data_IF_021312293362
#
_entry.id   IF_021312293362
#
_cell.length_a   1.000
_cell.length_b   1.000
_cell.length_c   1.000
_cell.angle_alpha   90.00
_cell.angle_beta   90.00
_cell.angle_gamma   90.00
#
_symmetry.space_group_name_H-M   'P 1'
#
loop_
_entity.id
_entity.type
_entity.pdbx_description
1 polymer ?
#
# COMPACT_ATOMS: atom_id res chain seq x y z
N UNK A 1 -30.54 6.10 13.48
CA UNK A 1 -30.16 4.34 12.88
C UNK A 1 -29.22 4.28 14.17
N UNK A 2 -29.90 3.34 14.76
CA UNK A 2 -28.92 2.63 16.09
C UNK A 2 -28.26 1.75 15.50
N UNK A 3 -26.61 2.48 15.58
CA UNK A 3 -25.48 1.86 15.06
C UNK A 3 -24.63 1.71 15.92
N UNK A 4 -24.35 -0.02 16.06
CA UNK A 4 -23.52 -0.07 17.16
C UNK A 4 -21.76 -0.01 16.84
N UNK A 5 -21.11 0.65 17.23
CA UNK A 5 -19.55 1.09 17.19
C UNK A 5 -18.79 0.08 17.97
N UNK A 6 -17.63 -0.33 17.55
CA UNK A 6 -17.46 -1.75 18.13
C UNK A 6 -15.51 -1.12 17.34
N UNK A 7 -14.92 -1.48 18.28
CA UNK A 7 -13.41 -1.18 18.51
C UNK A 7 -12.30 -2.71 18.30
N UNK A 8 -11.63 -3.22 17.46
CA UNK A 8 -10.80 -4.24 17.86
C UNK A 8 -9.66 -3.84 17.72
N UNK A 9 -8.49 -4.09 18.39
CA UNK A 9 -6.98 -4.58 18.61
C UNK A 9 -6.51 -5.30 16.84
N UNK A 10 -7.00 -5.95 16.88
CA UNK A 10 -6.80 -7.23 15.64
C UNK A 10 -7.90 -7.28 14.23
N UNK A 11 -7.00 -7.01 13.15
CA UNK A 11 -8.33 -7.34 11.98
C UNK A 11 -8.51 -8.38 11.92
N UNK A 12 -8.22 -9.98 12.67
CA UNK A 12 -8.56 -11.12 12.50
C UNK A 12 -9.65 -11.28 13.67
N UNK A 13 -9.98 -10.57 14.14
CA UNK A 13 -11.12 -10.69 14.82
C UNK A 13 -12.48 -10.20 14.51
N UNK A 14 -12.51 -9.74 13.40
CA UNK A 14 -13.41 -9.02 12.27
C UNK A 14 -13.71 -10.38 11.61
N UNK A 15 -15.24 -10.49 11.08
CA UNK A 15 -15.12 -11.50 9.93
C UNK A 15 -14.79 -11.33 8.78
N UNK A 16 -13.65 -12.35 8.15
CA UNK A 16 -12.94 -11.38 6.67
C UNK A 16 -14.14 -11.07 5.77
N UNK A 17 -14.74 -12.25 5.67
CA UNK A 17 -15.96 -12.47 4.82
C UNK A 17 -16.75 -10.95 4.83
N UNK A 18 -17.19 -10.45 5.67
CA UNK A 18 -17.88 -9.72 5.87
C UNK A 18 -17.47 -8.15 5.75
N UNK A 19 -16.17 -8.15 5.61
CA UNK A 19 -15.05 -6.71 5.94
C UNK A 19 -14.37 -7.11 3.91
N UNK A 20 -14.24 -8.19 3.15
CA UNK A 20 -14.19 -8.06 2.00
C UNK A 20 -15.16 -7.61 1.52
N UNK A 21 -16.55 -7.91 1.84
CA UNK A 21 -17.61 -8.19 1.36
C UNK A 21 -17.83 -6.78 0.94
N UNK A 22 -17.54 -5.86 2.41
CA UNK A 22 -17.92 -4.14 2.34
C UNK A 22 -16.82 -3.85 1.15
N UNK A 23 -15.54 -4.24 0.82
CA UNK A 23 -13.92 -4.15 0.54
C UNK A 23 -14.44 -3.84 -1.10
N UNK A 24 -15.14 -4.85 -1.49
CA UNK A 24 -15.56 -5.21 -3.16
C UNK A 24 -16.58 -4.04 -3.43
N UNK A 25 -17.09 -3.80 -2.63
CA UNK A 25 -18.01 -2.66 -2.94
C UNK A 25 -18.00 -1.26 -3.16
N UNK A 26 -16.67 -1.21 -2.76
CA UNK A 26 -16.21 0.35 -2.70
C UNK A 26 -15.97 0.61 -3.94
N UNK A 27 -15.64 2.40 -3.74
CA UNK A 27 -15.26 2.76 -5.26
C UNK A 27 -14.41 2.98 -6.11
N UNK A 28 -12.66 2.54 -4.99
CA UNK A 28 -11.92 2.42 -5.46
C UNK A 28 -11.20 1.14 -4.37
N UNK A 29 -11.93 -0.34 -4.99
CA UNK A 29 -11.08 -1.48 -3.91
C UNK A 29 -9.08 -1.32 -4.22
N UNK A 30 -8.82 -1.64 -3.44
CA UNK A 30 -7.44 -2.44 -3.42
C UNK A 30 -7.41 -3.86 -2.81
N UNK A 31 -6.09 -4.34 -3.25
CA UNK A 31 -5.81 -5.24 -2.38
C UNK A 31 -5.53 -4.98 -1.19
N UNK A 32 -4.44 -3.83 -0.39
CA UNK A 32 -4.31 -3.17 0.54
C UNK A 32 -5.08 -3.35 1.65
N UNK A 33 -6.06 -3.15 1.28
CA UNK A 33 -7.45 -2.96 2.38
C UNK A 33 -8.48 -4.22 2.37
N UNK A 34 -7.79 -5.00 2.04
CA UNK A 34 -8.72 -6.60 2.19
C UNK A 34 -8.29 -7.17 3.76
N UNK A 35 -8.62 -7.99 4.14
CA UNK A 35 -8.70 -8.27 5.49
C UNK A 35 -7.37 -9.41 5.62
N UNK A 36 -6.86 -10.19 4.40
CA UNK A 36 -6.24 -10.83 4.54
C UNK A 36 -4.57 -10.29 4.25
N UNK A 37 -4.79 -9.01 4.07
CA UNK A 37 -3.79 -7.86 3.64
C UNK A 37 -3.30 -7.51 5.38
N UNK A 38 -4.33 -6.78 5.47
CA UNK A 38 -4.55 -6.08 6.86
C UNK A 38 -3.87 -7.03 8.02
N UNK A 39 -4.70 -8.15 8.40
CA UNK A 39 -4.24 -9.25 8.90
C UNK A 39 -2.74 -10.14 9.18
N UNK A 40 -2.30 -9.59 7.86
CA UNK A 40 -0.21 -10.20 7.39
C UNK A 40 0.38 -9.01 8.23
N UNK A 41 0.06 -7.47 8.12
CA UNK A 41 0.95 -6.87 8.56
C UNK A 41 0.95 -6.64 10.38
N UNK A 42 -0.31 -7.21 10.91
CA UNK A 42 -0.23 -7.38 12.45
C UNK A 42 0.26 -8.48 12.46
N UNK A 43 -0.39 -9.60 11.89
CA UNK A 43 0.83 -11.10 12.31
C UNK A 43 2.10 -11.21 11.88
N UNK A 44 2.63 -10.33 11.12
CA UNK A 44 4.47 -10.43 11.10
C UNK A 44 5.13 -9.90 11.63
N UNK A 45 4.27 -8.65 12.55
CA UNK A 45 4.35 -7.53 13.55
C UNK A 45 5.03 -6.22 12.91
N UNK A 46 4.89 -6.59 11.88
CA UNK A 46 5.65 -5.45 10.89
C UNK A 46 4.58 -4.08 11.39
N UNK A 47 3.34 -3.78 11.02
CA UNK A 47 2.46 -2.83 11.60
C UNK A 47 1.88 -3.40 13.40
N UNK A 48 2.49 -2.79 14.29
CA UNK A 48 2.56 -3.16 15.65
C UNK A 48 2.58 -1.97 16.47
N UNK A 49 2.22 -2.08 17.66
CA UNK A 49 2.45 -0.55 18.81
C UNK A 49 3.93 -0.35 18.69
N UNK A 50 5.10 -1.84 18.64
CA UNK A 50 6.38 -1.69 18.85
C UNK A 50 6.82 -0.75 17.59
N UNK A 51 6.30 -0.98 16.32
CA UNK A 51 6.84 -0.19 15.02
C UNK A 51 6.04 1.31 15.41
N UNK A 52 5.61 1.14 16.15
CA UNK A 52 4.56 2.69 15.98
C UNK A 52 3.62 2.82 15.39
N UNK A 53 2.83 1.74 15.40
CA UNK A 53 1.58 1.75 14.22
C UNK A 53 0.40 0.90 15.55
N UNK A 54 -0.51 1.24 16.27
CA UNK A 54 -1.22 0.61 17.47
C UNK A 54 -2.61 0.44 16.63
N UNK A 55 -2.95 -0.44 16.41
CA UNK A 55 -4.46 -0.74 15.56
C UNK A 55 -5.74 -0.46 16.02
N UNK A 56 -6.51 0.40 16.17
CA UNK A 56 -7.79 0.16 16.24
C UNK A 56 -8.80 0.35 14.63
N UNK A 57 -9.17 -0.67 14.60
CA UNK A 57 -10.12 -1.21 13.17
C UNK A 57 -11.68 -1.00 13.85
N UNK A 58 -12.11 0.34 13.31
CA UNK A 58 -13.66 0.56 14.19
C UNK A 58 -14.51 -0.04 12.91
N UNK A 59 -15.60 -0.14 13.77
CA UNK A 59 -17.11 -0.81 12.77
C UNK A 59 -17.97 -0.32 13.18
N UNK A 60 -18.99 -0.36 12.21
CA UNK A 60 -20.83 0.24 12.84
C UNK A 60 -21.08 -1.20 12.11
N UNK A 61 -21.70 -1.32 13.45
CA UNK A 61 -22.86 -2.22 13.04
C UNK A 61 -24.52 -2.27 12.71
N UNK A 62 -24.80 -2.76 12.23
CA UNK A 62 -26.33 -2.95 12.04
C UNK A 62 -26.62 -4.33 12.29
N UNK A 63 -27.86 -4.81 13.44
CA UNK A 63 -27.96 -5.80 14.00
C UNK A 63 -26.37 -6.60 13.93
N UNK A 64 -26.17 -7.95 13.61
CA UNK A 64 -25.28 -8.65 12.90
C UNK A 64 -24.46 -8.33 11.56
N UNK A 65 -24.84 -7.21 11.33
CA UNK A 65 -24.31 -7.54 9.51
C UNK A 65 -23.33 -5.76 9.98
N UNK A 66 -22.18 -6.09 9.88
CA UNK A 66 -21.11 -5.35 9.21
C UNK A 66 -22.00 -4.38 8.34
N UNK A 67 -21.98 -2.87 8.62
CA UNK A 67 -22.10 -2.20 7.66
C UNK A 67 -21.28 -0.65 7.13
N UNK A 68 -20.07 -0.62 7.91
CA UNK A 68 -18.88 0.46 7.89
C UNK A 68 -17.95 -0.29 8.59
N UNK A 69 -16.54 0.35 8.26
CA UNK A 69 -15.23 -0.09 8.29
C UNK A 69 -14.39 0.79 8.15
N UNK A 70 -13.24 0.92 8.74
CA UNK A 70 -11.89 1.68 8.71
C UNK A 70 -10.85 1.11 9.52
N UNK A 71 -9.62 0.46 8.96
CA UNK A 71 -8.69 0.97 10.02
C UNK A 71 -7.45 2.02 10.18
N UNK A 72 -7.81 2.57 11.63
CA UNK A 72 -7.37 3.43 12.57
C UNK A 72 -5.60 2.85 13.18
N UNK A 73 -5.33 3.85 12.98
CA UNK A 73 -3.51 3.77 13.96
C UNK A 73 -3.79 4.89 14.55
N UNK A 74 -3.11 4.44 16.01
CA UNK A 74 -2.28 5.47 16.44
C UNK A 74 -1.14 5.44 16.29
N UNK A 75 -0.46 6.57 15.89
CA UNK A 75 0.98 6.89 15.34
C UNK A 75 1.90 6.95 16.60
N UNK A 76 2.78 6.62 16.98
CA UNK A 76 3.96 7.68 17.74
C UNK A 76 4.73 8.66 16.89
N UNK A 77 5.14 8.28 15.22
CA UNK A 77 6.11 8.60 15.08
C UNK A 77 5.23 8.67 13.32
N UNK A 78 6.03 9.62 12.46
CA UNK A 78 5.63 9.48 11.07
C UNK A 78 5.92 8.66 9.92
N UNK A 79 7.09 7.49 10.64
CA UNK A 79 7.58 6.68 9.70
C UNK A 79 6.97 5.78 8.84
N UNK A 80 6.57 5.28 7.98
CA UNK A 80 5.96 4.28 7.20
C UNK A 80 4.65 4.67 6.40
N UNK A 81 4.61 6.26 7.18
CA UNK A 81 3.29 6.96 6.35
C UNK A 81 3.28 7.44 5.08
N UNK A 82 4.49 7.71 4.38
CA UNK A 82 5.25 8.19 2.98
C UNK A 82 4.66 10.10 3.24
N UNK A 83 3.92 9.94 3.86
CA UNK A 83 3.48 11.71 4.13
C UNK A 83 3.88 11.48 5.40
N UNK A 84 4.70 12.69 5.38
CA UNK A 84 5.81 12.92 6.59
C UNK A 84 5.02 14.58 7.26
N UNK A 85 4.92 14.22 8.55
CA UNK A 85 4.32 15.75 9.48
C UNK A 85 5.19 16.67 10.37
N UNK A 86 6.81 16.00 10.08
CA UNK A 86 7.68 16.57 10.69
C UNK A 86 7.40 18.44 10.83
N UNK A 87 7.20 18.99 10.01
CA UNK A 87 6.83 20.29 10.41
C UNK A 87 6.07 20.72 11.71
N UNK A 88 4.55 19.87 11.79
CA UNK A 88 3.60 19.84 12.62
C UNK A 88 3.93 19.56 14.09
N UNK A 89 4.96 18.19 13.60
CA UNK A 89 5.38 17.61 15.16
C UNK A 89 6.52 18.62 15.42
N UNK A 90 7.39 19.44 14.91
CA UNK A 90 8.43 20.46 15.21
C UNK A 90 7.81 21.75 15.98
N UNK A 91 6.64 22.09 15.23
CA UNK A 91 5.71 23.70 15.79
C UNK A 91 4.86 22.80 17.59
N UNK A 92 4.57 21.76 17.63
CA UNK A 92 4.26 21.32 18.19
C UNK A 92 4.81 21.44 19.58
N UNK A 93 6.38 20.78 19.37
CA UNK A 93 7.40 20.69 20.31
C UNK A 93 7.99 22.16 20.35
N UNK A 94 7.79 23.02 19.67
CA UNK A 94 8.52 24.56 20.05
C UNK A 94 7.40 24.72 21.01
N UNK A 95 5.71 24.78 21.22
CA UNK A 95 5.36 25.15 21.65
C UNK A 95 4.75 24.61 23.29
N UNK A 96 5.72 23.24 23.55
CA UNK A 96 5.89 22.32 24.09
C UNK A 96 4.59 21.42 24.88
N UNK A 97 4.08 21.46 23.20
CA UNK A 97 2.86 20.24 22.94
C UNK A 97 3.41 18.93 22.60
N UNK A 98 2.50 18.09 23.02
CA UNK A 98 2.83 16.42 22.39
C UNK A 98 2.20 16.77 21.02
N UNK A 99 2.51 16.32 20.00
CA UNK A 99 2.03 16.11 18.75
C UNK A 99 1.58 14.64 18.62
N UNK A 100 2.65 13.89 19.06
CA UNK A 100 2.24 12.20 18.91
C UNK A 100 1.38 11.89 20.52
N UNK A 101 0.41 10.56 20.16
CA UNK A 101 0.12 10.09 19.30
C UNK A 101 -0.90 10.76 18.61
N UNK A 102 -0.68 10.89 17.25
CA UNK A 102 -2.10 11.16 15.98
C UNK A 102 -2.81 9.93 15.05
N UNK A 103 -4.23 9.85 15.23
CA UNK A 103 -4.73 9.26 14.75
C UNK A 103 -4.53 9.46 12.95
N UNK A 104 -4.21 8.11 12.70
CA UNK A 104 -4.23 7.85 10.98
C UNK A 104 -4.97 6.69 10.61
N UNK A 105 -5.73 7.23 9.54
CA UNK A 105 -6.54 6.32 8.79
C UNK A 105 -5.67 6.26 7.10
N UNK A 106 -4.74 4.86 7.71
CA UNK A 106 -4.27 4.42 6.11
C UNK A 106 -3.97 3.15 5.80
N UNK A 107 -3.18 2.41 5.09
CA UNK A 107 -3.11 1.52 5.07
C UNK A 107 -1.35 1.63 5.09
N UNK A 108 -0.81 0.75 6.52
CA UNK A 108 0.82 1.04 6.42
C UNK A 108 1.54 0.70 5.57
N UNK A 109 2.67 1.30 5.38
CA UNK A 109 3.94 1.21 4.53
C UNK A 109 3.34 1.29 2.99
N UNK A 110 2.58 1.64 2.55
CA UNK A 110 1.25 1.74 1.24
C UNK A 110 1.08 2.67 1.01
N UNK A 111 1.82 3.48 -0.21
CA UNK A 111 1.22 4.90 -0.61
C UNK A 111 0.20 5.31 -1.49
N UNK A 112 -0.73 3.84 -1.98
CA UNK A 112 -1.63 3.58 -2.64
C UNK A 112 -3.28 4.53 -2.59
N UNK A 113 -3.65 5.23 -3.49
CA UNK A 113 -4.77 5.57 -2.94
C UNK A 113 -5.69 4.81 -3.79
N UNK A 114 -6.57 5.11 -2.26
CA UNK A 114 -7.99 3.91 -2.46
C UNK A 114 -8.54 4.15 -1.46
N UNK A 115 -9.75 3.53 -1.34
CA UNK A 115 -10.51 3.81 -0.22
C UNK A 115 -10.01 3.10 1.28
N UNK A 116 -10.62 4.13 2.19
CA UNK A 116 -10.15 3.95 3.46
C UNK A 116 -11.11 3.94 4.58
N UNK A 117 -12.74 4.23 4.42
CA UNK A 117 -13.78 4.61 4.61
C UNK A 117 -14.44 3.43 4.08
N UNK A 118 -14.42 1.94 4.45
CA UNK A 118 -15.74 1.44 4.03
C UNK A 118 -16.84 1.56 4.41
N UNK A 119 -18.04 1.38 3.50
CA UNK A 119 -19.37 1.87 3.77
C UNK A 119 -20.39 0.89 2.81
N UNK A 120 -21.30 0.85 3.03
CA UNK A 120 -22.57 0.32 2.26
C UNK A 120 -22.90 1.51 1.31
N UNK A 121 -23.05 3.20 2.33
CA UNK A 121 -23.52 4.10 1.44
C UNK A 121 -22.61 5.20 1.75
N UNK A 122 -22.83 6.62 1.14
CA UNK A 122 -22.69 7.72 1.91
C UNK A 122 -22.77 7.97 3.03
N UNK A 123 -24.07 8.02 3.63
CA UNK A 123 -24.72 8.24 5.15
C UNK A 123 -23.94 7.65 5.87
N UNK A 124 -23.51 6.15 5.81
CA UNK A 124 -23.14 5.20 7.02
C UNK A 124 -21.69 5.86 6.95
N UNK A 125 -20.87 6.16 6.08
CA UNK A 125 -19.50 6.83 5.10
C UNK A 125 -19.04 7.88 6.09
N UNK A 126 -20.31 8.74 6.58
CA UNK A 126 -19.89 10.56 7.16
C UNK A 126 -20.33 9.74 8.87
N UNK A 127 -21.37 9.39 8.64
CA UNK A 127 -21.58 8.62 10.08
C UNK A 127 -20.35 7.61 11.11
N UNK A 128 -19.19 6.95 10.28
CA UNK A 128 -18.12 5.99 10.57
C UNK A 128 -16.90 7.15 10.85
N UNK A 129 -16.89 8.49 9.94
CA UNK A 129 -16.24 9.37 9.62
C UNK A 129 -16.34 10.04 11.29
N UNK A 130 -17.62 10.50 11.69
CA UNK A 130 -18.05 10.91 12.90
C UNK A 130 -17.80 10.32 14.25
N UNK A 131 -18.02 8.88 13.92
CA UNK A 131 -17.31 8.10 15.27
C UNK A 131 -15.90 7.95 15.52
N UNK A 132 -15.56 8.13 14.58
CA UNK A 132 -13.54 8.16 14.32
C UNK A 132 -12.89 9.41 14.89
N UNK A 133 -13.48 10.92 14.37
CA UNK A 133 -13.80 11.94 15.13
C UNK A 133 -13.84 11.85 16.53
N UNK A 134 -15.07 11.69 17.05
CA UNK A 134 -15.37 11.85 18.52
C UNK A 134 -14.30 10.62 19.45
N UNK A 135 -14.14 9.52 18.66
CA UNK A 135 -13.20 8.22 20.10
C UNK A 135 -11.89 9.34 19.40
N UNK A 136 -11.41 10.13 18.42
CA UNK A 136 -10.03 10.49 18.46
C UNK A 136 -9.92 11.76 19.62
N UNK A 137 -11.03 12.71 19.81
CA UNK A 137 -11.34 13.51 20.63
C UNK A 137 -11.30 12.84 22.36
N UNK A 138 -12.08 12.10 22.18
CA UNK A 138 -11.65 10.96 23.89
C UNK A 138 -10.55 10.88 23.95
N UNK A 139 -9.98 9.85 23.61
CA UNK A 139 -8.40 9.91 23.68
C UNK A 139 -7.38 10.68 23.71
N UNK A 140 -7.72 12.01 23.56
CA UNK A 140 -7.23 13.09 23.64
C UNK A 140 -6.07 13.30 22.36
N UNK A 141 -5.83 12.79 21.05
CA UNK A 141 -5.68 13.05 20.22
C UNK A 141 -5.35 14.08 19.40
N UNK A 142 -4.14 14.33 19.38
CA UNK A 142 -3.22 15.90 18.69
C UNK A 142 -4.29 16.08 17.61
N UNK A 143 -4.50 15.06 16.13
CA UNK A 143 -4.96 15.25 15.53
C UNK A 143 -5.31 14.31 14.79
N UNK A 144 -6.13 13.49 13.68
CA UNK A 144 -6.35 12.79 12.61
C UNK A 144 -5.98 12.98 11.65
N UNK A 145 -5.69 12.31 10.47
CA UNK A 145 -5.42 11.96 9.49
C UNK A 145 -5.86 10.69 8.46
N UNK A 146 -6.49 11.26 7.38
CA UNK A 146 -7.15 9.95 6.53
C UNK A 146 -5.97 10.14 4.89
N UNK A 147 -5.28 9.35 4.43
CA UNK A 147 -3.95 9.29 3.73
C UNK A 147 -4.60 8.28 2.42
N UNK A 148 -4.25 8.97 1.10
CA UNK A 148 -4.13 8.17 -0.06
C UNK A 148 -5.80 8.31 -0.03
N UNK A 149 -6.64 9.07 0.06
CA UNK A 149 -8.27 8.41 0.39
C UNK A 149 -8.87 8.53 -1.20
N UNK A 150 -9.80 7.82 -1.47
CA UNK A 150 -10.83 7.68 -2.68
C UNK A 150 -11.42 9.31 -2.72
N UNK A 151 -12.14 9.02 -3.89
CA UNK A 151 -13.25 10.33 -3.99
C UNK A 151 -14.31 10.27 -3.22
N UNK A 152 -14.61 9.43 -2.66
CA UNK A 152 -16.02 8.34 -1.63
C UNK A 152 -15.43 9.54 -0.50
N UNK A 153 -14.17 8.73 -0.10
CA UNK A 153 -13.85 9.62 1.38
C UNK A 153 -13.78 10.88 1.37
N UNK A 154 -13.29 11.31 0.40
CA UNK A 154 -12.94 12.84 0.45
C UNK A 154 -14.41 13.87 0.37
N UNK A 155 -15.49 13.42 -0.34
CA UNK A 155 -17.05 13.62 -0.06
C UNK A 155 -17.18 13.60 1.67
N UNK A 156 -16.93 12.66 2.38
CA UNK A 156 -17.37 12.53 3.70
C UNK A 156 -16.14 13.25 4.55
N UNK A 157 -15.14 13.73 4.53
CA UNK A 157 -14.27 14.21 4.79
C UNK A 157 -14.68 15.94 5.16
N UNK A 158 -15.01 16.30 3.45
CA UNK A 158 -15.25 17.75 3.09
C UNK A 158 -16.92 17.79 4.08
N UNK A 159 -17.82 16.67 3.89
CA UNK A 159 -18.95 17.28 4.50
C UNK A 159 -18.76 17.58 6.05
N UNK A 160 -17.76 17.26 6.91
CA UNK A 160 -17.54 17.00 8.02
C UNK A 160 -16.69 18.24 8.73
N UNK A 161 -15.77 19.05 7.66
CA UNK A 161 -15.24 19.97 7.40
C UNK A 161 -13.42 19.79 7.75
N UNK A 162 -13.23 18.66 7.60
CA UNK A 162 -12.05 18.42 7.67
C UNK A 162 -10.98 19.02 6.47
N UNK A 163 -9.83 19.45 6.43
CA UNK A 163 -8.56 20.15 5.92
C UNK A 163 -7.76 19.06 4.83
N UNK A 164 -8.37 19.42 3.53
CA UNK A 164 -7.53 18.74 2.17
C UNK A 164 -6.09 19.10 2.07
N UNK A 165 -5.12 18.39 2.33
CA UNK A 165 -3.24 18.56 2.08
C UNK A 165 -3.40 17.78 0.36
N UNK A 166 -3.12 18.53 -0.51
CA UNK A 166 -2.48 17.99 -2.06
C UNK A 166 -1.59 17.58 -1.65
N UNK A 167 -1.38 16.43 -2.55
CA UNK A 167 0.19 15.75 -3.10
C UNK A 167 -0.29 15.72 -4.45
N UNK A 168 1.17 15.28 -5.35
CA UNK A 168 1.10 14.68 -6.64
C UNK A 168 1.62 13.55 -6.70
N UNK A 169 0.84 12.49 -7.73
CA UNK A 169 1.17 11.50 -7.68
C UNK A 169 1.46 10.86 -9.23
N UNK A 170 2.18 10.32 -9.76
CA UNK A 170 2.47 10.10 -11.36
C UNK A 170 1.71 8.69 -11.78
N UNK A 171 1.04 8.61 -12.08
CA UNK A 171 0.28 7.84 -12.64
C UNK A 171 0.17 7.18 -13.92
N UNK A 172 0.51 5.91 -14.37
CA UNK A 172 0.68 6.01 -16.14
C UNK A 172 -0.42 5.00 -16.28
N UNK A 173 -0.98 5.06 -17.74
CA UNK A 173 -2.48 4.51 -17.76
C UNK A 173 -2.55 4.23 -19.08
N UNK A 174 -2.78 2.81 -19.32
CA UNK A 174 -2.71 2.02 -21.04
C UNK A 174 -3.30 3.21 -21.91
N UNK A 175 -2.99 3.89 -22.81
CA UNK A 175 -4.19 4.56 -24.02
C UNK A 175 -4.02 3.70 -25.01
N UNK A 176 -4.22 2.49 -24.38
CA UNK A 176 -4.69 1.21 -26.13
C UNK A 176 -3.19 1.02 -26.54
N UNK A 177 -2.21 1.26 -26.35
CA UNK A 177 -0.97 0.28 -26.45
C UNK A 177 -1.50 -0.98 -26.67
N UNK A 178 -0.94 -1.63 -27.38
CA UNK A 178 -0.55 -2.93 -27.65
C UNK A 178 1.02 -3.52 -27.68
N UNK A 179 1.66 -3.18 -27.61
CA UNK A 179 2.84 -3.63 -27.14
C UNK A 179 3.57 -1.91 -26.73
N UNK A 180 5.11 -2.50 -26.28
CA UNK A 180 6.17 -1.45 -25.68
C UNK A 180 6.28 -0.25 -26.95
N UNK A 181 6.57 -1.14 -27.84
CA UNK A 181 7.53 -0.32 -28.73
C UNK A 181 6.02 0.85 -29.09
N UNK A 182 4.68 0.39 -29.54
CA UNK A 182 3.90 1.16 -29.66
C UNK A 182 3.33 2.04 -28.81
N UNK A 183 3.91 2.01 -27.44
CA UNK A 183 4.06 2.71 -26.07
C UNK A 183 5.13 4.07 -26.79
N UNK A 184 6.25 3.63 -26.61
CA UNK A 184 7.44 4.35 -27.04
C UNK A 184 6.97 5.13 -28.70
N UNK A 185 6.12 5.15 -29.22
CA UNK A 185 6.08 5.99 -30.54
C UNK A 185 5.28 7.20 -29.72
N UNK A 186 4.49 7.31 -28.94
CA UNK A 186 3.83 8.27 -27.94
C UNK A 186 5.21 9.55 -27.10
N UNK A 187 5.87 8.86 -27.33
CA UNK A 187 7.17 9.93 -26.35
C UNK A 187 8.14 10.54 -27.50
N UNK A 188 8.71 11.85 -27.32
CA UNK A 188 9.41 12.33 -27.82
C UNK A 188 10.90 11.79 -28.33
N UNK A 189 11.56 12.03 -29.70
CA UNK A 189 12.31 10.80 -29.95
C UNK A 189 13.53 11.15 -29.12
N UNK A 190 13.85 11.85 -27.77
CA UNK A 190 14.92 11.93 -26.91
C UNK A 190 14.61 10.77 -25.88
N UNK A 191 13.45 10.89 -25.34
CA UNK A 191 12.92 9.94 -24.43
C UNK A 191 12.77 8.53 -24.94
N UNK A 192 12.34 8.06 -26.28
CA UNK A 192 12.46 7.18 -26.79
C UNK A 192 13.68 6.77 -27.10
N UNK A 193 14.61 7.49 -27.57
CA UNK A 193 16.18 6.85 -27.76
C UNK A 193 16.71 6.50 -26.28
N UNK A 194 16.97 7.43 -25.03
CA UNK A 194 16.77 6.74 -24.05
C UNK A 194 16.45 5.33 -23.16
N UNK A 195 15.58 5.82 -23.62
CA UNK A 195 14.25 4.42 -22.95
C UNK A 195 15.10 3.06 -23.73
N UNK A 196 15.21 3.14 -25.03
CA UNK A 196 16.04 2.07 -25.89
C UNK A 196 17.22 1.53 -25.33
N UNK A 197 18.02 2.86 -25.11
CA UNK A 197 19.52 2.63 -24.84
C UNK A 197 19.85 2.35 -23.35
N UNK A 198 19.03 2.52 -22.50
CA UNK A 198 18.69 1.88 -20.86
C UNK A 198 18.39 0.73 -21.21
N UNK A 199 17.25 0.15 -21.69
CA UNK A 199 17.10 -1.47 -22.12
C UNK A 199 18.10 -2.04 -22.45
N UNK A 200 18.96 -1.74 -23.81
CA UNK A 200 19.91 -2.28 -24.51
C UNK A 200 20.83 -2.50 -23.43
N UNK A 201 21.29 -1.17 -22.92
CA UNK A 201 22.99 -2.01 -21.31
C UNK A 201 22.29 -2.95 -21.18
N UNK A 202 21.36 -3.21 -20.07
CA UNK A 202 20.64 -3.89 -19.09
C UNK A 202 20.77 -5.38 -20.21
N UNK A 203 20.54 -5.21 -21.73
CA UNK A 203 20.27 -6.54 -21.89
C UNK A 203 22.21 -6.99 -22.86
N UNK A 204 22.69 -6.27 -22.98
CA UNK A 204 24.63 -6.44 -23.31
C UNK A 204 25.01 -6.76 -21.89
N UNK A 205 24.77 -6.39 -20.42
CA UNK A 205 25.10 -6.82 -19.55
C UNK A 205 24.62 -7.97 -19.18
N UNK A 206 24.33 -9.13 -20.41
CA UNK A 206 23.80 -10.56 -20.31
C UNK A 206 22.29 -10.89 -19.58
N UNK A 207 21.89 -9.72 -19.10
CA UNK A 207 20.54 -9.70 -18.22
C UNK A 207 19.62 -10.28 -19.13
N UNK A 208 18.32 -11.57 -18.29
CA UNK A 208 17.02 -11.50 -18.71
C UNK A 208 16.20 -12.06 -17.65
N UNK A 209 15.25 -11.69 -18.12
CA UNK A 209 13.80 -11.93 -17.28
C UNK A 209 12.82 -12.60 -17.39
N UNK A 210 13.01 -13.83 -16.21
CA UNK A 210 11.39 -14.67 -15.89
C UNK A 210 10.74 -13.89 -15.39
N UNK A 211 9.29 -13.74 -15.87
CA UNK A 211 8.15 -13.39 -15.34
C UNK A 211 7.38 -14.60 -14.49
N UNK A 212 6.96 -14.33 -13.09
CA UNK A 212 6.20 -15.77 -12.81
C UNK A 212 5.29 -14.64 -11.95
N UNK A 213 3.67 -15.40 -12.18
CA UNK A 213 2.45 -14.70 -11.75
C UNK A 213 1.95 -15.68 -10.39
N UNK A 214 1.28 -14.75 -9.43
CA UNK A 214 0.36 -15.66 -8.71
C UNK A 214 1.19 -16.61 -8.46
N UNK A 215 0.64 -17.91 -7.96
CA UNK A 215 1.03 -19.68 -7.60
C UNK A 215 1.76 -19.76 -8.31
N UNK A 216 2.45 -19.19 -9.69
CA UNK A 216 3.81 -19.47 -10.67
C UNK A 216 5.10 -19.32 -9.30
N UNK A 217 4.96 -18.03 -8.44
CA UNK A 217 6.22 -17.77 -7.73
C UNK A 217 6.03 -18.08 -6.82
N UNK A 218 7.27 -19.54 -6.83
CA UNK A 218 8.10 -20.28 -5.74
C UNK A 218 8.19 -20.05 -4.05
N UNK A 219 7.89 -20.73 -3.30
CA UNK A 219 8.31 -20.17 -1.81
C UNK A 219 9.76 -19.82 -2.01
N UNK A 220 10.94 -20.57 -3.26
CA UNK A 220 12.33 -20.37 -3.38
C UNK A 220 12.48 -18.73 -4.23
N UNK A 221 11.28 -17.78 -4.72
CA UNK A 221 11.40 -16.93 -5.19
C UNK A 221 11.17 -15.79 -4.58
N UNK A 222 10.10 -16.25 -3.25
CA UNK A 222 9.67 -15.73 -2.22
C UNK A 222 11.01 -14.83 -1.31
N UNK A 223 11.97 -16.39 -1.27
CA UNK A 223 13.29 -16.21 -0.36
C UNK A 223 13.80 -14.94 -1.22
N UNK A 224 13.91 -15.80 -2.35
CA UNK A 224 15.24 -14.62 -3.14
C UNK A 224 14.59 -13.40 -2.94
N UNK A 225 13.16 -12.72 -2.94
CA UNK A 225 12.59 -11.84 -3.07
C UNK A 225 13.05 -11.01 -2.09
N UNK A 226 12.94 -11.88 -0.87
CA UNK A 226 12.79 -10.98 0.27
C UNK A 226 14.76 -10.73 0.65
N UNK A 227 15.53 -11.64 0.45
CA UNK A 227 16.81 -10.91 0.15
C UNK A 227 17.30 -10.14 -0.86
N UNK A 228 17.14 -9.71 -1.66
CA UNK A 228 17.03 -8.34 -2.29
C UNK A 228 16.04 -7.41 -2.19
N UNK A 229 14.87 -7.48 -1.05
CA UNK A 229 14.76 -6.25 -0.65
C UNK A 229 15.22 -6.40 0.86
N UNK A 230 15.41 -6.76 1.60
CA UNK A 230 16.38 -6.45 2.91
C UNK A 230 17.60 -6.32 2.52
N UNK A 231 18.04 -6.34 1.30
CA UNK A 231 19.80 -5.86 1.65
C UNK A 231 19.24 -4.39 0.74
N UNK A 232 18.68 -4.06 0.19
CA UNK A 232 18.05 -2.47 -0.25
C UNK A 232 17.68 -1.69 1.04
N UNK A 233 17.56 -2.34 2.16
CA UNK A 233 17.00 -1.35 3.71
C UNK A 233 18.31 -1.11 4.26
N UNK A 234 19.36 -2.43 4.30
CA UNK A 234 20.43 -2.41 4.91
C UNK A 234 21.63 -1.52 4.38
N UNK A 235 21.12 -1.25 2.73
CA UNK A 235 22.34 -0.33 2.11
C UNK A 235 22.15 0.98 2.73
N UNK A 236 21.29 1.17 2.95
CA UNK A 236 20.35 2.79 3.04
C UNK A 236 20.44 2.69 4.88
N UNK A 237 20.81 1.68 5.76
CA UNK A 237 21.20 1.67 7.15
C UNK A 237 19.94 1.68 7.87
N UNK A 238 18.92 1.50 7.56
CA UNK A 238 17.89 0.97 7.92
C UNK A 238 17.11 -0.42 7.73
N UNK A 239 16.32 -0.81 8.87
CA UNK A 239 16.02 -2.64 8.99
C UNK A 239 14.50 -1.85 8.29
N UNK A 240 14.06 -3.32 7.11
CA UNK A 240 12.96 -3.51 6.42
C UNK A 240 11.99 -3.24 7.08
N UNK A 241 10.38 -2.02 6.33
CA UNK A 241 9.34 -2.42 7.42
C UNK A 241 8.83 -3.69 7.13
N UNK A 242 8.51 -4.45 6.49
CA UNK A 242 8.03 -5.61 6.22
C UNK A 242 8.58 -6.74 6.41
N UNK A 243 8.75 -7.66 6.99
CA UNK A 243 9.05 -8.91 7.93
C UNK A 243 9.09 -10.06 6.73
N UNK A 244 9.77 -11.23 6.69
CA UNK A 244 9.75 -12.15 5.59
C UNK A 244 8.28 -12.80 5.99
N UNK A 245 8.00 -13.03 7.19
CA UNK A 245 6.75 -13.45 7.69
C UNK A 245 5.58 -12.99 7.11
N UNK A 246 5.70 -11.61 6.64
CA UNK A 246 4.26 -10.83 5.88
C UNK A 246 4.85 -11.31 5.03
N UNK A 247 5.36 -11.54 3.72
CA UNK A 247 5.20 -12.11 2.37
C UNK A 247 5.24 -13.35 2.26
N UNK A 248 5.68 -14.41 3.31
CA UNK A 248 4.86 -15.76 3.42
C UNK A 248 3.42 -15.83 3.45
N UNK A 249 2.40 -14.74 3.83
CA UNK A 249 1.18 -14.53 4.17
C UNK A 249 0.72 -14.49 2.79
N UNK A 250 1.58 -13.48 2.25
CA UNK A 250 1.01 -12.83 1.03
C UNK A 250 1.46 -14.18 -0.30
N UNK A 251 2.31 -15.04 -0.35
CA UNK A 251 2.10 -16.55 -0.57
C UNK A 251 0.86 -17.17 -0.51
N UNK A 252 0.88 -17.30 1.00
CA UNK A 252 0.00 -18.31 1.09
C UNK A 252 -2.05 -18.08 0.88
N UNK A 253 -2.17 -16.45 1.04
CA UNK A 253 -3.51 -16.52 1.50
C UNK A 253 -3.55 -14.81 -0.07
N UNK A 254 -2.61 -14.37 -0.66
CA UNK A 254 -2.63 -13.52 -1.50
C UNK A 254 -2.20 -13.46 -3.00
N UNK A 255 -1.63 -15.04 -3.35
CA UNK A 255 -0.65 -14.94 -4.33
C UNK A 255 -1.16 -14.47 -6.00
N UNK A 256 -2.23 -14.82 -5.75
CA UNK A 256 -2.90 -13.67 -7.10
C UNK A 256 -2.57 -12.33 -7.31
N UNK A 257 -2.94 -11.52 -6.21
CA UNK A 257 -2.50 -10.54 -5.79
C UNK A 257 -0.76 -9.72 -6.83
N UNK A 258 0.01 -10.93 -6.82
CA UNK A 258 1.10 -10.26 -6.88
C UNK A 258 1.94 -11.04 -8.51
N UNK A 259 2.99 -10.79 -9.05
CA UNK A 259 3.90 -10.83 -10.20
C UNK A 259 5.57 -10.25 -9.47
N UNK A 260 6.22 -11.22 -9.96
CA UNK A 260 7.11 -11.39 -9.72
C UNK A 260 8.30 -11.41 -11.26
N UNK A 261 8.92 -10.21 -11.39
CA UNK A 261 10.52 -10.08 -12.32
C UNK A 261 11.43 -10.67 -11.62
N UNK A 262 12.01 -11.80 -12.04
CA UNK A 262 13.35 -12.48 -11.92
C UNK A 262 14.60 -11.75 -13.06
N UNK A 263 15.47 -10.86 -12.43
CA UNK A 263 16.24 -10.46 -13.74
C UNK A 263 17.87 -11.70 -13.28
N UNK A 264 18.06 -12.59 -14.12
CA UNK A 264 19.01 -13.19 -14.38
C UNK A 264 20.28 -13.00 -15.19
N UNK A 265 21.30 -13.54 -14.97
CA UNK A 265 22.62 -13.20 -15.86
C UNK A 265 23.47 -14.70 -15.48
N UNK A 266 23.77 -15.18 -16.40
CA UNK A 266 24.34 -16.44 -16.58
C UNK A 266 23.71 -17.59 -16.10
N UNK A 267 22.31 -17.85 -15.79
CA UNK A 267 21.91 -18.38 -14.95
C UNK A 267 21.36 -18.29 -13.56
N UNK A 268 22.15 -16.97 -13.01
CA UNK A 268 22.06 -16.99 -11.57
C UNK A 268 20.95 -15.61 -11.87
N UNK A 269 19.97 -15.77 -10.30
CA UNK A 269 19.41 -14.66 -10.04
C UNK A 269 20.07 -13.61 -9.45
N UNK A 270 20.26 -12.13 -9.62
CA UNK A 270 20.73 -11.23 -9.65
C UNK A 270 20.03 -10.02 -9.04
N UNK A 271 18.43 -9.77 -9.27
CA UNK A 271 17.77 -8.91 -8.63
C UNK A 271 16.37 -9.41 -9.29
N UNK A 272 15.69 -8.85 -8.32
CA UNK A 272 14.04 -8.93 -8.93
C UNK A 272 13.23 -7.97 -8.57
N UNK A 273 11.96 -7.45 -9.17
CA UNK A 273 10.89 -6.51 -9.04
C UNK A 273 9.67 -7.00 -8.62
N UNK A 274 9.28 -7.24 -7.76
CA UNK A 274 7.52 -7.39 -6.91
C UNK A 274 6.51 -6.48 -7.53
N UNK A 275 5.73 -6.52 -7.92
CA UNK A 275 4.28 -5.68 -8.29
C UNK A 275 3.62 -6.29 -7.77
N UNK A 276 2.77 -5.91 -7.38
CA UNK A 276 1.04 -5.53 -6.74
C UNK A 276 0.31 -5.63 -7.55
N UNK A 277 -0.95 -6.83 -7.93
CA UNK A 277 -1.68 -6.41 -9.36
C UNK A 277 -3.31 -6.51 -8.48
N UNK A 278 -4.23 -6.27 -9.28
CA UNK A 278 -5.24 -5.73 -8.97
C UNK A 278 -6.09 -6.16 -10.36
N UNK A 279 -6.89 -7.52 -10.56
CA UNK A 279 -8.00 -7.80 -11.47
C UNK A 279 -7.58 -7.60 -12.91
N UNK A 280 -6.31 -8.47 -12.78
CA UNK A 280 -5.09 -8.87 -13.62
C UNK A 280 -6.17 -9.73 -14.55
N UNK A 281 -5.90 -9.89 -15.96
CA UNK A 281 -6.38 -10.08 -17.34
C UNK A 281 -7.82 -9.20 -17.63
N UNK A 282 -8.22 -8.19 -16.85
CA UNK A 282 -9.90 -7.47 -16.89
C UNK A 282 -9.38 -5.95 -17.38
N UNK A 283 -9.92 -5.40 -17.88
CA UNK A 283 -9.96 -3.89 -18.61
C UNK A 283 -9.91 -3.05 -17.53
N UNK A 284 -10.25 -3.29 -15.69
CA UNK A 284 -9.98 -2.59 -14.53
C UNK A 284 -8.83 -2.91 -14.24
N UNK A 285 -7.50 -4.00 -14.78
CA UNK A 285 -6.73 -4.24 -14.45
C UNK A 285 -5.40 -3.06 -13.79
N UNK A 286 -5.16 -3.15 -12.70
CA UNK A 286 -3.96 -1.99 -11.91
C UNK A 286 -2.58 -2.60 -11.50
N UNK A 287 -1.53 -2.29 -12.31
CA UNK A 287 -0.38 -2.48 -11.28
C UNK A 287 -0.13 -1.81 -10.40
N UNK A 288 0.82 -2.02 -9.14
CA UNK A 288 0.90 -1.39 -8.39
C UNK A 288 2.87 -1.40 -7.87
N UNK A 289 3.58 -0.71 -8.80
CA UNK A 289 4.81 -0.82 -8.45
C UNK A 289 5.24 -0.28 -6.89
N UNK A 290 5.94 -1.58 -6.50
CA UNK A 290 6.29 -1.39 -4.62
C UNK A 290 7.16 -1.94 -4.59
N UNK A 291 7.75 -3.18 -5.23
CA UNK A 291 9.31 -3.60 -4.43
C UNK A 291 10.36 -3.82 -5.15
N UNK A 292 11.47 -3.31 -5.00
CA UNK A 292 13.01 -3.81 -5.51
C UNK A 292 13.87 -3.73 -5.09
N UNK A 293 14.74 -5.11 -5.58
CA UNK A 293 15.89 -5.12 -4.46
C UNK A 293 16.70 -5.68 -5.50
N UNK A 294 18.67 -5.70 -5.21
CA UNK A 294 19.24 -6.34 -6.40
C UNK A 294 20.34 -6.71 -5.49
N UNK A 295 20.67 -8.22 -5.67
CA UNK A 295 22.11 -8.48 -5.51
C UNK A 295 23.34 -8.11 -6.00
N UNK A 296 23.11 -7.53 -7.40
CA UNK A 296 24.16 -6.95 -8.29
C UNK A 296 24.21 -5.62 -8.70
N UNK A 297 24.94 -5.30 -9.06
CA UNK A 297 24.88 -3.39 -9.44
C UNK A 297 25.21 -3.85 -11.06
N UNK A 298 23.61 -3.45 -11.39
CA UNK A 298 23.62 -3.34 -13.38
C UNK A 298 23.20 -2.04 -13.60
N UNK A 299 24.01 -1.54 -14.31
CA UNK A 299 23.33 -0.42 -14.95
C UNK A 299 21.92 -0.72 -15.71
N UNK A 300 20.88 0.54 -15.44
CA UNK A 300 19.67 0.89 -15.72
C UNK A 300 18.64 -0.11 -15.48
N UNK A 301 19.45 -1.36 -14.81
CA UNK A 301 18.71 -2.60 -14.29
C UNK A 301 17.29 -2.29 -13.53
N UNK A 302 16.89 -1.26 -12.50
CA UNK A 302 15.99 -0.90 -11.95
C UNK A 302 15.04 -0.36 -12.98
N UNK A 303 15.21 0.60 -13.88
CA UNK A 303 14.12 1.01 -14.90
C UNK A 303 13.90 0.04 -15.61
N UNK A 304 14.43 -0.90 -16.62
CA UNK A 304 14.02 -2.04 -16.84
C UNK A 304 13.24 -2.78 -16.10
N UNK A 305 13.48 -3.34 -14.66
CA UNK A 305 12.63 -4.39 -14.00
C UNK A 305 11.24 -3.76 -13.17
N UNK A 306 11.51 -2.16 -13.21
CA UNK A 306 10.55 -1.58 -12.20
C UNK A 306 9.54 -0.83 -13.50
N UNK A 307 10.08 0.05 -14.20
CA UNK A 307 9.45 0.82 -15.50
C UNK A 307 8.75 0.43 -16.50
N UNK A 308 9.63 -0.86 -17.29
CA UNK A 308 9.64 -1.09 -18.47
C UNK A 308 9.30 -2.73 -18.69
#
# INVERSE_FOLDING_TARGET
MDYVTRVYQDPRDIPAQMWDGLCAQQDAPTPFISHAYLAALHESGSASPKTGWKPQFITLWQDNQLVAACALYLKSHSYGEYVFDWAWANAYGEHGLAYYPKGLVAVPFTPVPGTRLLALNSDIRTHLLTSVLDLCKEQGLSSLHLLFTSPQDRLACDALGLMQRQTVQFHWRNAQFTDFDHFLTSLSQEKRKKIKQERRRVQEAGVTFQTRSGSEISTQDWDFFYNCYERTYLEHGNAPYLSRSFFQSMQDRMADNWVLFVAQREGQSIACSLIAVHALGSDNAVAYGRYWGALERVDCLHFEACYY
#
